data_IF_681383415713
#
_entry.id   IF_681383415713
#
_cell.length_a   1.000
_cell.length_b   1.000
_cell.length_c   1.000
_cell.angle_alpha   90.00
_cell.angle_beta   90.00
_cell.angle_gamma   90.00
#
_symmetry.space_group_name_H-M   'P 1'
#
loop_
_entity.id
_entity.type
_entity.pdbx_description
1 polymer ?
#
# COMPACT_ATOMS: atom_id res chain seq x y z
N UNK A 1 -3.57 0.12 16.90
CA UNK A 1 -2.59 -1.22 16.34
C UNK A 1 -2.15 -0.89 15.06
N UNK A 2 -0.94 -1.85 14.35
CA UNK A 2 -0.62 -1.95 13.23
C UNK A 2 -1.03 -3.46 12.87
N UNK A 3 -1.05 -3.21 11.53
CA UNK A 3 -1.18 -4.54 10.77
C UNK A 3 0.39 -5.05 10.83
N UNK A 4 0.97 -6.16 11.14
CA UNK A 4 2.06 -6.86 11.13
C UNK A 4 2.43 -6.74 9.15
N UNK A 5 3.51 -6.73 9.29
CA UNK A 5 4.52 -6.11 7.92
C UNK A 5 3.70 -7.54 7.05
N UNK A 6 4.03 -9.05 7.52
CA UNK A 6 3.57 -10.57 7.08
C UNK A 6 2.45 -10.41 6.17
N UNK A 7 1.53 -9.27 6.54
CA UNK A 7 0.04 -9.19 5.72
C UNK A 7 -0.01 -8.89 4.16
N UNK A 8 1.10 -8.29 3.64
CA UNK A 8 1.71 -8.03 2.32
C UNK A 8 1.35 -9.19 1.74
N UNK A 9 1.93 -10.24 1.70
CA UNK A 9 2.10 -11.60 1.43
C UNK A 9 0.70 -12.42 0.97
N UNK A 10 -0.38 -12.02 1.74
CA UNK A 10 -1.90 -12.00 1.93
C UNK A 10 -2.42 -10.95 0.38
N UNK A 11 -1.86 -9.56 0.61
CA UNK A 11 -2.13 -8.96 -0.39
C UNK A 11 -1.84 -9.01 -1.56
N UNK A 12 -0.75 -9.63 -1.90
CA UNK A 12 0.30 -10.09 -3.25
C UNK A 12 -0.97 -10.94 -3.82
N UNK A 13 -2.51 -11.76 -3.33
CA UNK A 13 -3.13 -12.75 -3.40
C UNK A 13 -4.18 -11.74 -4.02
N UNK A 14 -4.42 -10.68 -4.00
CA UNK A 14 -6.21 -9.83 -4.01
C UNK A 14 -5.91 -9.63 -5.39
N UNK A 15 -7.12 -10.00 -6.03
CA UNK A 15 -7.18 -9.83 -7.47
C UNK A 15 -8.05 -8.59 -7.70
N UNK A 16 -8.73 -8.24 -6.45
CA UNK A 16 -10.02 -6.94 -6.85
C UNK A 16 -9.11 -5.81 -6.17
N UNK A 17 -9.71 -4.36 -6.70
CA UNK A 17 -8.98 -2.90 -6.12
C UNK A 17 -8.89 -3.01 -4.96
N UNK A 18 -7.94 -2.83 -3.93
CA UNK A 18 -7.99 -2.32 -2.46
C UNK A 18 -7.22 -1.53 -2.51
N UNK A 19 -7.49 -0.98 -1.05
CA UNK A 19 -6.76 -0.15 -0.73
C UNK A 19 -5.81 0.15 0.74
N UNK A 20 -4.48 0.79 0.57
CA UNK A 20 -3.84 0.02 1.91
C UNK A 20 -3.74 1.18 2.78
N UNK A 21 -3.48 1.56 3.92
CA UNK A 21 -3.87 2.88 4.75
C UNK A 21 -2.24 2.91 5.71
N UNK A 22 -1.77 3.71 5.12
CA UNK A 22 -0.32 4.01 6.07
C UNK A 22 -1.02 4.94 7.04
N UNK A 23 0.36 4.82 8.43
CA UNK A 23 0.08 6.05 9.57
C UNK A 23 1.77 5.78 10.19
N UNK A 24 2.62 6.64 9.85
CA UNK A 24 4.01 6.77 10.28
C UNK A 24 4.97 5.36 9.56
N UNK A 25 4.16 5.29 8.16
CA UNK A 25 4.88 3.85 7.32
C UNK A 25 4.33 2.82 7.77
N UNK A 26 3.36 2.50 8.60
CA UNK A 26 2.65 1.35 9.30
C UNK A 26 1.59 1.14 8.56
N UNK A 27 1.32 -0.14 8.36
CA UNK A 27 -0.18 -0.13 8.02
C UNK A 27 -1.13 -0.67 9.01
N UNK A 28 -2.36 0.39 8.74
CA UNK A 28 -3.17 0.34 9.91
C UNK A 28 -4.62 -0.35 9.36
N UNK A 29 -4.28 -0.51 8.13
CA UNK A 29 -5.82 -1.13 7.61
C UNK A 29 -5.78 -1.10 5.67
N UNK A 30 -6.35 -2.04 5.56
CA UNK A 30 -6.64 -2.30 4.21
C UNK A 30 -8.45 -2.77 3.68
N UNK A 31 -8.53 -2.07 2.91
CA UNK A 31 -9.70 -2.14 2.48
C UNK A 31 -9.99 -2.38 0.95
N UNK A 32 -11.01 -3.56 0.49
CA UNK A 32 -11.27 -4.38 -0.47
C UNK A 32 -12.08 -4.05 -0.78
N UNK A 33 -12.26 -2.79 -2.13
CA UNK A 33 -13.33 -1.66 -2.58
C UNK A 33 -15.07 -3.00 -2.83
N UNK A 34 -14.34 -3.67 -4.04
CA UNK A 34 -15.85 -4.54 -4.19
C UNK A 34 -16.61 -5.23 -4.24
N UNK A 35 -15.42 -5.99 -2.62
CA UNK A 35 -16.44 -6.83 -1.37
C UNK A 35 -16.54 -6.05 -0.35
N UNK A 36 -16.52 -4.78 -0.02
CA UNK A 36 -16.70 -4.23 1.30
C UNK A 36 -16.47 -5.02 2.31
N UNK A 37 -14.78 -5.44 2.77
CA UNK A 37 -14.39 -5.91 3.21
C UNK A 37 -12.87 -4.99 3.89
N UNK A 38 -13.30 -4.69 5.21
CA UNK A 38 -12.23 -3.80 5.99
C UNK A 38 -11.18 -4.98 6.64
N UNK A 39 -9.87 -4.98 6.81
CA UNK A 39 -8.74 -6.00 7.89
C UNK A 39 -8.03 -4.78 8.10
N UNK A 40 -8.44 -4.61 9.55
CA UNK A 40 -7.83 -4.15 10.81
C UNK A 40 -6.85 -4.50 12.06
N UNK A 41 -6.13 -4.33 12.46
CA UNK A 41 -5.92 -4.79 13.73
C UNK A 41 -6.63 -4.66 14.73
N UNK A 42 -6.96 -5.37 15.87
CA UNK A 42 -7.66 -5.07 16.45
C UNK A 42 -6.82 -5.87 18.38
N UNK A 43 -7.16 -5.92 19.33
CA UNK A 43 -6.96 -5.74 20.58
C UNK A 43 -7.17 -8.07 20.81
N UNK A 44 -8.16 -7.89 19.74
CA UNK A 44 -8.07 -9.71 19.89
C UNK A 44 -7.21 -10.22 18.70
N UNK A 45 -6.03 -9.52 18.07
CA UNK A 45 -5.49 -10.12 16.87
C UNK A 45 -5.68 -9.15 15.71
N UNK A 46 -6.33 -9.72 14.94
CA UNK A 46 -6.98 -9.13 13.57
C UNK A 46 -8.57 -9.22 13.29
N UNK A 47 -9.05 -8.11 12.94
CA UNK A 47 -10.23 -7.92 12.60
C UNK A 47 -10.41 -7.96 11.58
N UNK A 48 -11.74 -8.67 10.45
CA UNK A 48 -12.31 -8.27 9.24
C UNK A 48 -13.47 -8.07 9.26
N UNK A 49 -14.12 -6.99 9.20
CA UNK A 49 -15.33 -6.15 9.21
C UNK A 49 -16.14 -6.73 7.75
N UNK A 50 -17.06 -7.36 8.02
CA UNK A 50 -17.95 -7.86 6.57
C UNK A 50 -19.38 -7.37 7.18
N UNK A 51 -20.48 -7.39 5.83
CA UNK A 51 -22.03 -6.50 6.27
C UNK A 51 -22.52 -7.14 7.03
N UNK A 52 -21.78 -8.78 7.52
CA UNK A 52 -22.12 -9.53 8.97
C UNK A 52 -21.99 -9.53 10.15
N UNK A 53 -20.96 -8.17 10.20
CA UNK A 53 -20.43 -8.14 11.45
C UNK A 53 -18.84 -8.45 11.36
N UNK A 54 -17.91 -8.04 12.66
CA UNK A 54 -16.59 -8.34 12.68
C UNK A 54 -16.25 -9.36 12.81
N UNK A 55 -15.17 -10.38 11.88
CA UNK A 55 -14.53 -11.27 12.44
C UNK A 55 -13.25 -11.84 12.61
N UNK A 56 -12.99 -12.40 13.95
CA UNK A 56 -11.63 -11.84 15.05
C UNK A 56 -10.71 -12.67 14.46
N UNK A 57 -8.78 -13.03 14.67
CA UNK A 57 -8.46 -13.81 14.37
C UNK A 57 -7.04 -13.74 14.83
N UNK A 58 -6.62 -14.89 15.55
CA UNK A 58 -5.59 -14.62 16.67
C UNK A 58 -4.14 -14.93 15.49
N UNK A 59 -4.66 -15.16 14.46
CA UNK A 59 -3.44 -15.96 13.37
C UNK A 59 -3.64 -14.93 12.15
N UNK A 60 -2.62 -14.40 11.57
CA UNK A 60 -2.72 -13.72 9.98
C UNK A 60 -2.93 -15.37 8.70
N UNK A 61 -2.79 -16.10 8.98
CA UNK A 61 -2.85 -17.61 8.45
C UNK A 61 -4.29 -17.55 8.05
N UNK A 62 -5.08 -17.47 8.80
CA UNK A 62 -6.88 -17.36 8.82
C UNK A 62 -7.72 -16.50 7.82
N UNK A 63 -6.61 -15.28 7.53
CA UNK A 63 -6.77 -14.43 6.48
C UNK A 63 -6.92 -14.85 5.35
N UNK A 64 -6.25 -15.16 4.88
CA UNK A 64 -6.57 -15.96 3.39
C UNK A 64 -7.89 -17.01 3.18
N UNK A 65 -7.71 -18.05 4.10
CA UNK A 65 -8.96 -18.62 3.43
C UNK A 65 -9.94 -18.11 3.43
N UNK A 66 -10.41 -17.11 4.39
CA UNK A 66 -11.76 -16.16 4.24
C UNK A 66 -11.58 -15.58 2.71
N UNK A 67 -10.41 -14.70 2.55
CA UNK A 67 -10.51 -13.85 1.73
C UNK A 67 -11.23 -14.69 0.30
N UNK A 68 -10.54 -15.75 0.45
CA UNK A 68 -11.08 -16.96 -1.02
C UNK A 68 -12.52 -17.24 -0.72
N UNK A 69 -12.58 -17.07 0.38
CA UNK A 69 -14.50 -17.57 0.61
C UNK A 69 -15.21 -16.91 0.29
N UNK A 70 -14.68 -15.14 0.06
CA UNK A 70 -15.47 -14.02 -0.05
C UNK A 70 -14.92 -13.42 -1.76
N UNK A 71 -14.35 -14.63 -2.03
CA UNK A 71 -13.89 -13.81 -3.92
C UNK A 71 -13.27 -12.84 -4.08
N UNK A 72 -12.67 -12.71 -2.86
CA UNK A 72 -11.47 -11.33 -2.76
C UNK A 72 -9.94 -11.75 -3.22
N UNK A 73 -10.31 -13.38 -3.16
CA UNK A 73 -8.77 -13.98 -3.92
C UNK A 73 -9.03 -15.13 -4.74
N UNK A 74 -8.46 -14.89 -5.94
CA UNK A 74 -8.99 -16.10 -6.98
C UNK A 74 -8.52 -17.34 -6.17
N UNK A 75 -9.24 -18.88 -6.29
CA UNK A 75 -8.81 -19.65 -5.57
C UNK A 75 -8.16 -20.66 -7.12
N UNK A 76 -7.23 -20.27 -7.45
CA UNK A 76 -6.84 -20.70 -8.76
C UNK A 76 -5.21 -21.52 -7.95
N UNK A 77 -4.66 -22.35 -8.55
CA UNK A 77 -3.62 -22.88 -8.32
C UNK A 77 -2.68 -22.00 -9.91
N UNK A 78 -2.98 -20.75 -9.67
CA UNK A 78 -2.02 -20.40 -10.61
C UNK A 78 -0.80 -19.75 -10.05
N UNK A 79 0.09 -20.80 -10.53
CA UNK A 79 1.60 -20.17 -10.89
C UNK A 79 1.37 -18.57 -11.68
N UNK A 80 1.55 -17.30 -10.04
CA UNK A 80 1.78 -15.85 -10.66
C UNK A 80 3.05 -16.32 -11.11
N UNK A 81 3.28 -15.75 -12.17
CA UNK A 81 4.13 -15.61 -13.50
C UNK A 81 4.81 -14.57 -12.56
N UNK A 82 5.91 -15.24 -11.81
CA UNK A 82 6.71 -13.81 -10.83
C UNK A 82 7.01 -12.64 -11.80
N UNK A 83 6.42 -12.12 -12.41
CA UNK A 83 6.50 -11.01 -12.58
C UNK A 83 7.12 -10.15 -11.58
N UNK A 84 8.50 -10.16 -11.61
CA UNK A 84 9.27 -9.46 -10.35
C UNK A 84 8.88 -7.76 -10.07
N UNK A 85 7.65 -7.48 -9.16
CA UNK A 85 6.71 -6.32 -8.79
C UNK A 85 7.83 -5.37 -8.36
N UNK A 86 8.71 -5.06 -9.01
CA UNK A 86 9.72 -4.10 -8.93
C UNK A 86 9.06 -2.66 -7.66
N UNK A 87 9.49 -2.99 -6.77
CA UNK A 87 8.74 -1.55 -5.70
C UNK A 87 8.63 -0.58 -6.50
N UNK A 88 6.96 -0.25 -5.92
CA UNK A 88 6.85 0.89 -7.13
C UNK A 88 7.27 2.13 -5.98
N UNK A 89 8.26 2.93 -7.65
CA UNK A 89 8.92 4.59 -6.86
C UNK A 89 8.20 5.33 -6.22
N UNK A 90 6.77 5.32 -6.16
CA UNK A 90 5.84 6.53 -5.54
C UNK A 90 5.69 5.96 -3.90
N UNK A 91 5.51 4.78 -4.00
CA UNK A 91 5.04 4.45 -2.21
C UNK A 91 6.20 4.25 -1.58
N UNK A 92 7.71 3.60 -2.77
CA UNK A 92 9.19 3.84 -2.16
C UNK A 92 9.08 5.75 -1.14
N UNK A 93 9.09 6.73 -2.38
CA UNK A 93 9.47 8.20 -1.76
C UNK A 93 8.25 8.09 -0.48
N UNK A 94 6.63 8.33 -0.50
CA UNK A 94 6.17 8.48 0.86
C UNK A 94 6.43 7.63 2.16
N UNK A 95 6.65 6.65 2.24
CA UNK A 95 7.37 5.45 3.22
C UNK A 95 8.71 5.62 3.54
N UNK A 96 9.38 6.62 3.16
CA UNK A 96 10.63 6.64 3.89
C UNK A 96 10.20 8.58 4.56
N UNK A 97 9.11 9.08 4.59
CA UNK A 97 8.66 10.59 4.98
C UNK A 97 8.18 10.02 6.58
N UNK A 98 7.54 8.65 7.13
CA UNK A 98 6.70 8.90 7.65
C UNK A 98 5.49 9.25 7.63
N UNK A 99 4.91 9.24 6.58
CA UNK A 99 3.68 10.36 6.22
C UNK A 99 2.68 9.64 6.26
N UNK A 100 1.39 9.77 6.10
CA UNK A 100 -0.18 9.34 6.30
C UNK A 100 -0.09 9.31 5.13
N UNK A 101 -0.88 8.22 4.85
CA UNK A 101 -1.10 7.93 2.76
C UNK A 101 -1.72 6.91 2.62
N UNK A 102 -2.57 6.50 2.28
CA UNK A 102 -2.81 5.35 1.23
C UNK A 102 -2.92 5.22 -0.04
N UNK A 103 -2.65 4.19 -0.35
CA UNK A 103 -2.06 3.60 -1.75
C UNK A 103 -3.18 2.59 -2.07
N UNK A 104 -3.68 3.23 -3.58
CA UNK A 104 -5.26 2.29 -3.77
C UNK A 104 -4.03 1.25 -5.09
N UNK A 105 -4.47 0.33 -4.97
CA UNK A 105 -4.18 -1.02 -6.04
C UNK A 105 -4.97 -1.40 -6.84
N UNK A 106 -4.54 -1.87 -8.04
CA UNK A 106 -5.49 -3.05 -9.24
C UNK A 106 -4.07 -3.94 -9.51
N UNK A 107 -4.90 -5.32 -9.62
CA UNK A 107 -3.79 -6.11 -10.33
C UNK A 107 -2.91 -5.83 -10.02
N UNK A 108 -2.38 -5.72 -8.77
CA UNK A 108 -1.29 -5.55 -7.90
C UNK A 108 0.00 -4.24 -8.43
N UNK A 109 -1.04 -3.32 -9.36
CA UNK A 109 0.28 -2.39 -9.88
C UNK A 109 -0.64 -1.03 -8.91
N UNK A 110 0.31 -0.12 -8.63
CA UNK A 110 -0.01 1.25 -7.75
C UNK A 110 -1.20 1.91 -8.80
N UNK A 111 -2.56 2.41 -8.08
CA UNK A 111 -2.88 3.23 -9.22
C UNK A 111 -2.89 5.04 -8.67
N UNK A 112 -2.68 4.60 -7.49
CA UNK A 112 -3.33 6.35 -6.79
C UNK A 112 -2.57 6.16 -5.61
N UNK A 113 -1.70 7.52 -4.58
CA UNK A 113 -1.61 7.57 -3.90
C UNK A 113 -2.04 8.91 -3.14
N UNK A 114 -2.80 8.75 -1.91
CA UNK A 114 -3.86 9.96 -1.80
C UNK A 114 -3.28 10.65 -0.46
N UNK A 115 -3.15 11.42 0.20
CA UNK A 115 -2.84 12.08 1.27
C UNK A 115 -3.93 13.58 2.07
N UNK A 116 -4.36 13.10 2.92
CA UNK A 116 -5.35 13.94 3.58
C UNK A 116 -4.77 14.85 4.29
N UNK A 117 -3.74 14.94 4.44
CA UNK A 117 -2.83 16.39 5.37
C UNK A 117 -1.66 16.74 4.31
N UNK A 118 -0.93 17.47 3.70
CA UNK A 118 -2.07 17.89 2.92
C UNK A 118 -3.13 17.13 2.42
N UNK A 119 -4.16 17.97 1.72
CA UNK A 119 -5.13 16.84 1.22
C UNK A 119 -4.45 16.61 -0.19
N UNK A 120 -4.11 15.94 -0.89
CA UNK A 120 -4.24 15.63 -2.65
C UNK A 120 -3.80 13.92 -2.83
N UNK A 121 -4.19 13.57 -4.14
CA UNK A 121 -3.93 12.51 -4.59
C UNK A 121 -3.46 12.62 -6.07
N UNK A 122 -2.19 11.90 -5.94
CA UNK A 122 -1.21 11.26 -6.99
C UNK A 122 -1.73 9.91 -7.84
N UNK A 123 -2.14 10.56 -9.03
CA UNK A 123 -2.79 9.13 -9.79
C UNK A 123 -1.60 8.62 -11.04
N UNK A 124 -1.41 7.80 -11.17
CA UNK A 124 -0.57 7.12 -12.40
C UNK A 124 -1.17 7.42 -13.41
N UNK A 125 -0.61 8.04 -14.56
CA UNK A 125 -1.10 8.05 -16.00
C UNK A 125 -0.26 6.93 -16.78
N UNK A 126 -0.72 6.95 -18.06
CA UNK A 126 0.10 6.32 -18.97
C UNK A 126 1.54 7.07 -19.89
N UNK A 127 1.48 8.13 -19.82
CA UNK A 127 2.74 8.79 -19.50
C UNK A 127 3.02 9.92 -18.17
N UNK A 128 3.16 9.32 -17.13
CA UNK A 128 3.51 9.83 -16.15
C UNK A 128 2.98 10.00 -15.15
N UNK A 129 2.13 11.10 -14.52
CA UNK A 129 1.15 11.29 -13.17
C UNK A 129 0.43 12.64 -13.36
N UNK A 130 -0.90 12.04 -12.82
CA UNK A 130 -1.43 13.43 -12.40
C UNK A 130 -1.64 14.19 -10.43
N UNK A 131 -1.64 15.30 -10.56
CA UNK A 131 -1.96 15.47 -9.36
C UNK A 131 -2.87 16.49 -8.81
N UNK A 132 -3.78 15.76 -8.16
CA UNK A 132 -5.21 16.59 -8.01
C UNK A 132 -4.63 16.86 -6.22
N UNK A 133 -5.42 18.30 -6.62
CA UNK A 133 -4.98 19.41 -5.44
C UNK A 133 -5.97 20.35 -5.48
N UNK A 134 -7.37 20.28 -4.04
CA UNK A 134 -8.34 21.77 -4.20
C UNK A 134 -8.85 21.31 -5.37
N UNK A 135 -9.59 19.84 -5.75
CA UNK A 135 -10.04 20.05 -7.45
C UNK A 135 -9.13 20.44 -8.56
N UNK A 136 -8.25 20.85 -8.52
CA UNK A 136 -7.45 21.43 -9.97
C UNK A 136 -6.91 20.17 -9.88
N UNK A 137 -6.43 20.00 -10.90
CA UNK A 137 -5.66 18.52 -11.95
C UNK A 137 -3.99 19.34 -12.11
N UNK A 138 -2.81 18.75 -12.12
CA UNK A 138 -1.52 19.11 -12.51
C UNK A 138 -0.91 17.80 -12.84
N UNK A 139 -0.70 18.06 -14.27
CA UNK A 139 0.18 16.75 -14.75
C UNK A 139 1.71 17.42 -14.73
N UNK A 140 2.51 16.06 -14.32
CA UNK A 140 3.56 15.77 -13.89
C UNK A 140 3.75 14.91 -14.67
N UNK A 141 5.03 15.06 -15.65
CA UNK A 141 5.38 14.26 -16.99
C UNK A 141 6.36 13.46 -16.53
N UNK A 142 7.30 13.71 -15.00
CA UNK A 142 8.24 12.69 -14.51
C UNK A 142 8.03 12.34 -13.19
N UNK A 143 8.93 11.37 -12.46
CA UNK A 143 8.78 11.10 -11.13
C UNK A 143 9.82 12.21 -10.28
N UNK A 144 11.31 12.90 -11.51
CA UNK A 144 11.55 13.93 -10.68
C UNK A 144 11.05 15.22 -10.84
N UNK A 145 10.11 15.68 -11.87
CA UNK A 145 9.27 16.93 -11.46
C UNK A 145 8.04 16.56 -10.31
N UNK A 146 7.90 15.70 -9.85
CA UNK A 146 6.78 15.14 -8.91
C UNK A 146 8.07 15.50 -7.72
N UNK A 147 8.95 14.92 -7.82
CA UNK A 147 9.39 14.94 -6.33
C UNK A 147 9.94 16.42 -5.79
N UNK A 148 10.21 17.16 -7.33
CA UNK A 148 10.65 18.31 -6.69
C UNK A 148 9.19 19.41 -6.49
N UNK A 149 8.29 19.19 -7.00
CA UNK A 149 6.89 19.64 -6.39
C UNK A 149 6.39 19.00 -4.53
N UNK A 150 6.93 18.14 -4.56
CA UNK A 150 6.57 17.53 -3.18
C UNK A 150 7.40 18.41 -1.79
N UNK A 151 8.83 18.68 -2.19
CA UNK A 151 9.44 18.67 -1.87
C UNK A 151 8.60 20.42 -1.84
N UNK A 152 8.56 20.88 -2.56
CA UNK A 152 8.43 22.88 -2.50
C UNK A 152 7.01 22.79 -1.45
N UNK A 153 6.52 21.55 -1.92
CA UNK A 153 4.70 21.94 -0.77
C UNK A 153 5.48 21.23 0.13
N UNK A 154 6.72 21.00 0.96
CA UNK A 154 6.77 20.51 2.27
C UNK A 154 6.23 19.51 2.78
N UNK A 155 5.93 18.50 1.52
CA UNK A 155 5.50 16.70 1.89
C UNK A 155 6.42 15.60 2.25
N UNK A 156 7.85 16.27 1.59
CA UNK A 156 8.53 14.89 1.54
C UNK A 156 9.88 16.16 1.98
N UNK A 157 11.10 15.84 2.60
CA UNK A 157 12.24 16.15 2.84
C UNK A 157 12.86 16.21 1.71
N UNK A 158 13.66 17.05 1.51
CA UNK A 158 14.94 17.01 0.65
C UNK A 158 16.13 15.75 0.94
N UNK A 159 16.81 14.63 0.61
CA UNK A 159 17.15 14.17 0.91
C UNK A 159 18.97 14.56 1.18
N UNK A 160 18.93 14.62 2.49
CA UNK A 160 20.51 14.90 3.08
C UNK A 160 21.39 13.89 2.48
N UNK A 161 22.41 14.03 1.90
CA UNK A 161 23.46 13.38 1.99
C UNK A 161 23.91 12.90 3.13
N UNK A 162 23.58 11.65 2.83
CA UNK A 162 24.72 10.92 4.34
C UNK A 162 24.80 9.09 4.06
N UNK A 163 25.86 8.74 4.39
CA UNK A 163 26.32 7.45 4.03
C UNK A 163 25.06 5.99 4.54
N UNK A 164 24.89 5.17 3.47
CA UNK A 164 24.15 4.68 2.97
C UNK A 164 23.17 3.03 3.91
N UNK A 165 24.83 2.54 4.76
CA UNK A 165 24.63 1.55 4.93
C UNK A 165 23.88 0.70 6.18
N UNK A 166 23.82 1.51 7.35
CA UNK A 166 23.36 0.51 8.55
C UNK A 166 21.42 0.78 8.52
N UNK A 167 20.89 1.73 8.29
CA UNK A 167 19.62 1.99 8.60
C UNK A 167 18.42 1.46 7.60
N UNK A 168 18.97 1.66 6.46
CA UNK A 168 17.96 1.13 5.13
C UNK A 168 17.70 -0.25 5.42
N UNK A 169 17.88 -1.36 6.35
CA UNK A 169 17.65 -2.86 6.35
C UNK A 169 16.45 -3.10 7.04
N UNK A 170 16.38 -2.16 8.48
CA UNK A 170 14.97 -2.57 8.87
C UNK A 170 13.99 -1.71 8.51
N UNK A 171 14.03 -0.58 7.92
CA UNK A 171 12.71 0.26 7.17
C UNK A 171 12.23 -0.57 5.89
N UNK A 172 12.84 -1.55 5.25
CA UNK A 172 12.91 -1.64 3.69
C UNK A 172 12.42 -2.46 3.55
N UNK A 173 12.10 -3.79 4.19
CA UNK A 173 11.46 -4.61 4.18
C UNK A 173 9.83 -4.58 4.64
N UNK A 174 9.37 -3.11 5.33
CA UNK A 174 7.86 -2.98 5.52
C UNK A 174 7.21 -2.93 4.43
N UNK A 175 7.84 -2.46 3.13
CA UNK A 175 7.13 -1.25 2.14
C UNK A 175 7.22 -2.06 0.55
N UNK A 176 7.83 -3.25 0.76
CA UNK A 176 7.44 -4.86 -0.66
C UNK A 176 6.82 -5.75 -0.09
N UNK A 177 6.44 -5.69 -0.90
CA UNK A 177 5.22 -6.92 -1.08
C UNK A 177 6.28 -8.02 -1.26
N UNK A 178 6.53 -8.65 -0.01
CA UNK A 178 7.92 -9.59 0.08
C UNK A 178 7.47 -10.71 -0.18
N UNK A 179 7.65 -11.41 -1.83
CA UNK A 179 7.09 -12.98 -2.10
C UNK A 179 7.81 -13.90 -2.13
N UNK A 180 9.16 -13.08 -1.04
CA UNK A 180 10.76 -14.32 -1.48
C UNK A 180 10.33 -15.46 -0.29
N UNK A 181 9.40 -15.32 0.72
CA UNK A 181 9.11 -16.19 2.04
C UNK A 181 8.49 -17.28 1.75
N UNK A 182 8.59 -17.74 0.00
CA UNK A 182 8.05 -19.16 -0.51
C UNK A 182 9.01 -19.98 -0.86
N UNK A 183 9.59 -20.67 0.45
CA UNK A 183 10.35 -21.97 0.20
C UNK A 183 9.94 -23.11 0.69
#
# INVERSE_FOLDING_TARGET
>A
MYLPNKITSVLAKIDKPYEVKYIDGKIIDVYIKEKDIKIEASSKGFCINLKGGPIFFNYLKNIEPLLIKMNAIENKKHKLKKENIKKDPLVELFSKQKNNFSVEYENFRVLSIKMNNPSFTIKKTGVGYAMEVNNESISIDSMASLKKLLIKMNVIEKDKKTNQESKNKILFEQLTINLDEYK
#
